data_IF_161469526110
#
_entry.id   IF_161469526110
#
_cell.length_a   1.000
_cell.length_b   1.000
_cell.length_c   1.000
_cell.angle_alpha   90.00
_cell.angle_beta   90.00
_cell.angle_gamma   90.00
#
_symmetry.space_group_name_H-M   'P 1'
#
loop_
_entity.id
_entity.type
_entity.pdbx_description
1 polymer ?
#
# COMPACT_ATOMS: atom_id res chain seq x y z
N UNK A 1 -19.06 -1.14 0.77
CA UNK A 1 -19.37 -1.74 0.67
C UNK A 1 -19.15 -1.83 0.87
N UNK A 2 -18.37 -1.75 0.74
CA UNK A 2 -18.19 -2.34 0.36
C UNK A 2 -17.75 -2.19 0.58
N UNK A 3 -17.25 -1.97 0.15
CA UNK A 3 -17.11 -1.91 0.09
C UNK A 3 -16.76 -1.85 0.26
N UNK A 4 -16.34 -1.17 -0.37
CA UNK A 4 -16.26 -1.46 -0.28
C UNK A 4 -16.24 -1.18 -0.23
N UNK A 5 -15.53 -0.53 -0.26
CA UNK A 5 -15.95 -0.62 -0.44
C UNK A 5 -16.02 -0.20 0.11
N UNK A 6 -15.51 0.07 0.00
CA UNK A 6 -15.81 0.42 0.12
C UNK A 6 -15.63 0.39 0.89
N UNK A 7 -15.56 0.84 0.48
CA UNK A 7 -15.62 0.76 1.26
C UNK A 7 -15.21 0.29 1.42
N UNK A 8 -15.65 1.01 0.85
CA UNK A 8 -15.23 0.80 1.64
C UNK A 8 -15.35 0.32 1.85
N UNK A 9 -15.05 0.84 1.86
CA UNK A 9 -15.23 0.58 2.37
C UNK A 9 -15.41 0.62 2.93
N UNK A 10 -14.89 0.55 2.70
CA UNK A 10 -14.90 0.28 2.98
C UNK A 10 -14.43 0.27 3.70
N UNK A 11 -14.11 0.56 3.63
CA UNK A 11 -14.29 0.09 3.75
C UNK A 11 -14.26 0.04 4.63
N UNK A 12 -13.54 0.03 4.60
CA UNK A 12 -13.23 -0.29 5.25
C UNK A 12 -12.55 0.26 5.42
N UNK A 13 -12.04 -0.08 5.28
CA UNK A 13 -11.86 -0.39 5.65
C UNK A 13 -11.18 -0.84 6.21
N UNK A 14 -11.04 -0.74 5.42
CA UNK A 14 -9.68 -0.75 6.58
C UNK A 14 -9.88 -0.68 8.08
N UNK A 15 -11.20 -0.75 8.77
CA UNK A 15 -11.08 -0.81 9.44
C UNK A 15 -10.82 -2.35 9.82
N UNK A 16 -11.63 -2.65 9.48
CA UNK A 16 -11.54 -4.18 10.19
C UNK A 16 -10.17 -4.49 10.61
N UNK A 17 -9.47 -3.92 9.88
CA UNK A 17 -8.57 -4.75 10.35
C UNK A 17 -7.91 -4.26 11.33
N UNK A 18 -8.28 -3.36 12.01
CA UNK A 18 -7.69 -3.38 13.14
C UNK A 18 -7.57 -4.40 14.21
N UNK A 19 -7.63 -5.03 14.12
CA UNK A 19 -7.67 -5.79 15.05
C UNK A 19 -6.79 -6.81 15.07
N UNK A 20 -5.49 -6.52 15.69
CA UNK A 20 -5.10 -8.27 16.37
C UNK A 20 -3.86 -7.53 15.89
N UNK A 21 -2.71 -8.61 17.05
CA UNK A 21 -1.89 -8.72 17.28
C UNK A 21 -0.83 -9.08 15.78
N UNK A 22 -1.65 -9.99 15.08
CA UNK A 22 -0.95 -10.48 13.31
C UNK A 22 -0.76 -9.16 12.60
N UNK A 23 -1.53 -7.87 12.89
CA UNK A 23 -1.23 -6.63 12.17
C UNK A 23 -0.11 -6.27 12.26
N UNK A 24 0.21 -6.33 13.73
CA UNK A 24 1.51 -5.47 14.30
C UNK A 24 2.64 -6.51 13.51
N UNK A 25 2.78 -7.64 13.50
CA UNK A 25 3.65 -8.27 12.99
C UNK A 25 3.80 -8.29 11.05
N UNK A 26 2.36 -8.05 10.86
CA UNK A 26 2.69 -7.41 9.00
C UNK A 26 3.12 -6.35 9.01
N UNK A 27 3.17 -4.89 10.06
CA UNK A 27 3.55 -4.04 9.46
C UNK A 27 4.72 -4.03 9.86
N UNK A 28 5.47 -5.17 10.94
CA UNK A 28 6.76 -5.18 10.75
C UNK A 28 7.70 -5.31 9.66
N UNK A 29 6.96 -6.25 8.79
CA UNK A 29 7.37 -7.52 8.15
C UNK A 29 7.36 -6.34 6.90
N UNK A 30 6.12 -5.47 6.60
CA UNK A 30 6.11 -4.42 5.50
C UNK A 30 6.64 -2.76 6.28
N UNK A 31 7.23 -2.71 6.45
CA UNK A 31 8.29 -1.58 6.70
C UNK A 31 7.47 -0.99 7.83
N UNK A 32 6.64 -1.16 7.97
CA UNK A 32 5.69 0.18 8.86
C UNK A 32 4.17 0.16 7.67
N UNK A 33 4.05 -0.26 6.61
CA UNK A 33 2.82 0.07 5.82
C UNK A 33 1.84 -0.35 6.26
N UNK A 34 0.58 0.10 5.66
CA UNK A 34 -1.08 -0.80 6.30
C UNK A 34 -0.46 -1.96 4.84
N UNK A 35 -1.94 -2.78 5.11
CA UNK A 35 -2.46 -3.64 4.22
C UNK A 35 -2.20 -2.36 3.04
N UNK A 36 -3.10 -2.21 2.96
CA UNK A 36 -3.39 -1.01 1.51
C UNK A 36 -2.07 -0.91 0.51
N UNK A 37 -1.12 0.13 1.41
CA UNK A 37 0.20 0.66 1.40
C UNK A 37 1.23 -0.48 0.74
N UNK A 38 0.88 -1.52 1.42
CA UNK A 38 2.05 -3.03 0.94
C UNK A 38 1.59 -3.37 0.18
N UNK A 39 0.16 -3.57 -0.27
CA UNK A 39 -0.82 -4.10 -1.82
C UNK A 39 -0.13 -2.70 -3.35
N UNK A 40 0.16 -1.69 -2.66
CA UNK A 40 0.51 -0.88 -3.81
C UNK A 40 1.82 -1.21 -3.98
N UNK A 41 2.83 -1.09 -3.00
CA UNK A 41 3.98 -1.13 -2.86
C UNK A 41 4.62 -2.62 -3.75
N UNK A 42 3.84 -3.39 -3.25
CA UNK A 42 4.53 -4.51 -4.26
C UNK A 42 4.13 -4.92 -5.55
N UNK A 43 2.57 -4.14 -5.96
CA UNK A 43 2.42 -3.59 -7.79
C UNK A 43 3.54 -2.49 -7.91
N UNK A 44 4.00 -1.75 -7.20
CA UNK A 44 4.77 -0.99 -7.39
C UNK A 44 6.31 -1.69 -7.96
N UNK A 45 6.66 -2.29 -7.08
CA UNK A 45 8.02 -3.44 -7.09
C UNK A 45 7.83 -4.56 -8.26
N UNK A 46 6.49 -4.40 -8.55
CA UNK A 46 6.16 -5.75 -9.68
C UNK A 46 6.90 -4.98 -11.10
N UNK A 47 6.69 -3.55 -10.95
CA UNK A 47 7.10 -2.69 -12.48
C UNK A 47 5.77 -1.87 -13.12
N UNK A 48 4.42 -1.96 -12.48
CA UNK A 48 3.25 -1.29 -12.62
C UNK A 48 3.64 0.39 -12.42
N UNK A 49 3.20 1.02 -12.85
CA UNK A 49 2.50 2.40 -13.02
C UNK A 49 1.64 2.58 -12.25
N UNK A 50 1.49 4.31 -11.80
CA UNK A 50 0.27 4.50 -10.71
C UNK A 50 -1.02 4.19 -11.43
N UNK A 51 -1.07 4.70 -12.78
CA UNK A 51 -2.45 4.24 -13.65
C UNK A 51 -2.69 2.99 -13.96
N UNK A 52 -1.82 2.19 -13.94
CA UNK A 52 -2.16 0.75 -14.37
C UNK A 52 -2.23 -0.01 -12.69
N UNK A 53 -1.48 0.70 -11.26
CA UNK A 53 -2.30 -0.03 -10.27
C UNK A 53 -3.87 0.81 -10.05
N UNK A 54 -3.97 2.00 -10.30
CA UNK A 54 -5.14 2.71 -10.17
C UNK A 54 -6.12 1.66 -10.57
N UNK A 55 -6.21 1.44 -11.47
CA UNK A 55 -6.86 0.33 -12.60
C UNK A 55 -7.20 -0.83 -12.12
N UNK A 56 -5.99 -1.58 -11.26
CA UNK A 56 -6.03 -2.77 -10.77
C UNK A 56 -6.66 -2.85 -9.69
N UNK A 57 -6.95 -1.57 -8.65
CA UNK A 57 -7.07 -1.85 -7.84
C UNK A 57 -8.18 -1.08 -7.37
N UNK A 58 -8.94 -0.46 -8.24
CA UNK A 58 -10.14 0.57 -8.60
C UNK A 58 -10.18 1.76 -7.98
N UNK A 59 -9.23 2.08 -8.00
CA UNK A 59 -9.14 3.45 -7.36
C UNK A 59 -8.89 4.66 -8.18
N UNK A 60 -8.96 5.64 -7.60
CA UNK A 60 -8.62 7.38 -8.52
C UNK A 60 -6.87 7.04 -8.69
N UNK A 61 -6.19 7.85 -10.11
CA UNK A 61 -4.65 7.75 -10.19
C UNK A 61 -4.25 8.43 -8.79
N UNK A 62 -5.42 10.07 -8.78
CA UNK A 62 -4.43 10.66 -7.77
C UNK A 62 -4.51 9.70 -6.37
N UNK A 63 -5.28 9.21 -6.01
CA UNK A 63 -5.19 8.41 -4.64
C UNK A 63 -4.00 7.35 -4.57
N UNK A 64 -4.05 6.80 -5.91
CA UNK A 64 -2.29 6.27 -5.51
C UNK A 64 -1.32 6.83 -5.31
N UNK A 65 -1.79 8.19 -5.92
CA UNK A 65 -0.21 9.18 -5.92
C UNK A 65 0.26 9.07 -4.36
N UNK A 66 -0.94 9.57 -3.98
CA UNK A 66 -0.97 9.87 -2.25
C UNK A 66 -0.38 8.46 -1.47
N UNK A 67 -1.19 7.35 -1.96
CA UNK A 67 -0.68 5.85 -0.93
C UNK A 67 1.18 6.34 -1.10
N UNK A 68 1.91 6.65 -2.51
CA UNK A 68 2.78 6.38 -2.57
C UNK A 68 3.81 7.49 -2.02
N UNK A 69 3.30 8.71 -2.17
CA UNK A 69 3.98 9.98 -1.62
C UNK A 69 4.00 8.85 0.17
N UNK A 70 2.93 8.17 1.09
CA UNK A 70 3.34 7.93 2.10
C UNK A 70 3.72 6.56 2.44
N UNK A 71 4.29 6.13 1.23
CA UNK A 71 4.78 4.57 1.43
C UNK A 71 6.13 5.07 1.48
N UNK A 72 6.61 6.24 0.37
CA UNK A 72 8.09 6.52 0.40
C UNK A 72 8.21 7.37 1.73
N UNK A 73 7.49 8.16 2.15
CA UNK A 73 8.39 8.96 3.40
C UNK A 73 8.43 7.65 4.76
N UNK A 74 7.34 6.80 4.81
CA UNK A 74 7.91 5.51 5.50
C UNK A 74 8.64 4.79 5.56
N UNK A 75 9.06 4.47 4.16
CA UNK A 75 10.44 3.70 3.64
C UNK A 75 11.54 4.50 4.19
N UNK A 76 11.67 6.23 3.84
CA UNK A 76 12.56 7.17 4.34
C UNK A 76 13.35 7.13 2.90
N UNK A 77 12.54 6.70 1.80
CA UNK A 77 13.28 6.74 0.37
C UNK A 77 12.57 7.87 -0.38
N UNK A 78 13.31 8.45 -1.43
CA UNK A 78 13.16 9.13 -2.03
C UNK A 78 12.30 9.16 -3.44
N UNK A 79 12.61 8.32 -3.97
CA UNK A 79 12.46 7.86 -5.13
C UNK A 79 12.32 6.71 -5.41
N UNK A 80 11.84 6.16 -6.91
CA UNK A 80 10.92 4.92 -6.95
C UNK A 80 12.13 3.64 -7.15
N UNK A 81 13.00 4.07 -7.98
CA UNK A 81 13.89 2.96 -7.61
C UNK A 81 14.56 2.90 -6.00
N UNK A 82 14.93 3.45 -5.70
CA UNK A 82 14.85 3.33 -4.25
C UNK A 82 14.05 2.79 -3.15
N UNK A 83 12.82 3.01 -3.09
CA UNK A 83 11.87 2.40 -2.96
C UNK A 83 11.80 0.86 -3.07
N UNK A 84 11.78 0.31 -4.43
CA UNK A 84 11.57 -0.82 -5.09
C UNK A 84 13.35 -1.77 -4.53
N UNK A 85 14.17 -1.22 -4.48
CA UNK A 85 15.57 -1.60 -4.00
C UNK A 85 15.23 -2.20 -2.47
N UNK A 86 15.12 -1.23 -1.74
CA UNK A 86 14.53 -1.67 -0.59
C UNK A 86 13.52 -2.72 0.09
N UNK A 87 12.19 -2.43 -1.01
CA UNK A 87 11.55 -3.03 -0.57
C UNK A 87 11.82 -4.86 -0.99
N UNK A 88 12.85 -4.98 -2.15
CA UNK A 88 12.97 -6.33 -2.46
C UNK A 88 14.29 -6.53 -1.57
N UNK A 89 14.83 -6.02 -1.04
CA UNK A 89 15.69 -6.51 0.09
C UNK A 89 15.39 -6.92 1.47
N UNK A 90 14.11 -6.77 1.21
CA UNK A 90 14.01 -6.81 2.87
C UNK A 90 12.57 -8.49 2.31
N UNK A 91 12.79 -9.15 1.60
CA UNK A 91 11.66 -9.86 1.29
C UNK A 91 12.29 -11.51 1.92
#
# INVERSE_FOLDING_TARGET
>A
MASGADAGIVQGSDVGEAMNGTRAAVASANHGLSAREAEVMSLIAGGQTNGEIAAQLFLAEKTVKNHVRRIYAKLGVGSRPAAIALWRSHR
#
